data_IF_638902629198
#
_entry.id   IF_638902629198
#
_cell.length_a   1.000
_cell.length_b   1.000
_cell.length_c   1.000
_cell.angle_alpha   90.00
_cell.angle_beta   90.00
_cell.angle_gamma   90.00
#
_symmetry.space_group_name_H-M   'P 1'
#
loop_
_entity.id
_entity.type
_entity.pdbx_description
1 polymer ?
#
# COMPACT_ATOMS: atom_id res chain seq x y z
N UNK A 1 26.87 27.01 -6.32
CA UNK A 1 27.43 25.99 -6.94
C UNK A 1 27.55 24.55 -6.17
N UNK A 2 27.90 24.89 -4.60
CA UNK A 2 27.37 23.63 -4.27
C UNK A 2 26.12 22.61 -3.86
N UNK A 3 25.38 23.24 -4.10
CA UNK A 3 23.92 22.86 -3.92
C UNK A 3 23.77 21.75 -5.04
N UNK A 4 24.58 21.91 -6.26
CA UNK A 4 24.13 20.98 -7.19
C UNK A 4 24.65 20.08 -7.42
N UNK A 5 26.10 20.01 -7.25
CA UNK A 5 27.02 18.96 -6.25
C UNK A 5 26.27 18.00 -5.59
N UNK A 6 25.77 18.69 -4.44
CA UNK A 6 25.52 17.21 -3.85
C UNK A 6 23.99 16.84 -4.51
N UNK A 7 23.15 17.80 -5.13
CA UNK A 7 22.15 16.53 -5.91
C UNK A 7 22.64 15.56 -6.75
N UNK A 8 23.26 15.75 -7.38
CA UNK A 8 23.90 15.03 -8.57
C UNK A 8 24.97 14.14 -7.97
N UNK A 9 26.13 14.01 -6.45
CA UNK A 9 26.58 13.25 -5.66
C UNK A 9 25.51 12.17 -5.34
N UNK A 10 23.98 12.92 -4.91
CA UNK A 10 23.15 11.77 -4.22
C UNK A 10 22.33 11.03 -5.34
N UNK A 11 22.05 11.67 -6.59
CA UNK A 11 21.71 10.89 -7.55
C UNK A 11 22.20 9.39 -8.31
N UNK A 12 23.81 9.74 -8.20
CA UNK A 12 24.55 8.76 -8.65
C UNK A 12 24.87 8.16 -7.56
N UNK A 13 25.45 8.03 -6.49
CA UNK A 13 24.89 7.44 -5.46
C UNK A 13 23.82 6.28 -5.92
N UNK A 14 22.42 6.72 -5.70
CA UNK A 14 21.23 6.15 -5.64
C UNK A 14 21.44 5.27 -7.01
N UNK A 15 21.73 5.65 -7.98
CA UNK A 15 22.10 4.92 -9.23
C UNK A 15 22.90 3.60 -9.38
N UNK A 16 23.99 4.13 -8.52
CA UNK A 16 25.20 3.16 -8.15
C UNK A 16 24.66 1.75 -7.37
N UNK A 17 23.50 2.50 -6.70
CA UNK A 17 23.51 1.12 -5.81
C UNK A 17 22.13 0.02 -6.19
N UNK A 18 22.02 0.41 -7.22
CA UNK A 18 20.92 -0.70 -7.95
C UNK A 18 21.62 -1.74 -8.98
N UNK A 19 22.83 -1.16 -9.52
CA UNK A 19 23.73 -2.16 -9.68
C UNK A 19 24.71 -3.58 -9.11
N UNK A 20 24.55 -3.14 -7.72
CA UNK A 20 24.82 -4.18 -6.86
C UNK A 20 23.96 -5.18 -6.63
N UNK A 21 22.47 -5.16 -6.90
CA UNK A 21 21.15 -6.03 -6.69
C UNK A 21 22.12 -7.66 -7.78
N UNK A 22 22.64 -7.14 -8.81
CA UNK A 22 23.40 -8.05 -9.63
C UNK A 22 23.72 -9.02 -9.58
N UNK A 23 24.46 -9.24 -8.46
CA UNK A 23 25.10 -10.26 -7.63
C UNK A 23 23.86 -11.89 -7.74
N UNK A 24 24.28 -12.70 -8.72
CA UNK A 24 23.83 -13.95 -9.32
C UNK A 24 23.26 -14.94 -8.35
N UNK A 25 23.06 -14.69 -7.21
CA UNK A 25 22.80 -16.36 -6.35
C UNK A 25 21.62 -17.04 -7.02
N UNK A 26 21.59 -18.16 -7.54
CA UNK A 26 20.71 -19.16 -8.22
C UNK A 26 19.96 -19.21 -6.96
N UNK A 27 20.30 -18.95 -5.56
CA UNK A 27 19.05 -19.01 -4.64
C UNK A 27 18.11 -18.32 -4.48
N UNK A 28 18.61 -17.25 -5.03
CA UNK A 28 18.25 -15.73 -4.67
C UNK A 28 16.45 -16.00 -5.14
N UNK A 29 15.33 -16.07 -4.44
CA UNK A 29 13.71 -16.33 -4.81
C UNK A 29 13.81 -15.12 -5.67
N UNK A 30 13.31 -14.55 -7.17
CA UNK A 30 12.97 -13.80 -7.91
C UNK A 30 11.39 -13.28 -7.10
N UNK A 31 11.48 -11.66 -7.32
CA UNK A 31 9.76 -10.92 -7.19
C UNK A 31 9.31 -11.65 -8.29
N UNK A 32 8.06 -11.65 -7.92
CA UNK A 32 7.13 -12.19 -9.12
C UNK A 32 6.24 -11.24 -8.91
N UNK A 33 5.42 -10.90 -10.19
CA UNK A 33 4.46 -10.27 -10.59
C UNK A 33 2.89 -10.61 -9.99
N UNK A 34 1.90 -10.39 -9.09
CA UNK A 34 0.42 -11.07 -9.34
C UNK A 34 -0.17 -9.76 -9.74
N UNK A 35 -1.25 -10.58 -10.39
CA UNK A 35 -2.84 -9.52 -10.47
C UNK A 35 -3.51 -9.82 -9.54
N UNK A 36 -3.51 -10.96 -8.90
CA UNK A 36 -4.67 -11.03 -7.72
C UNK A 36 -3.77 -11.93 -6.71
N UNK A 37 -4.42 -11.48 -5.38
CA UNK A 37 -3.24 -12.67 -4.61
C UNK A 37 -4.31 -13.61 -3.72
N UNK A 38 -5.54 -13.48 -4.28
CA UNK A 38 -6.52 -14.51 -3.04
C UNK A 38 -6.65 -13.86 -1.65
N UNK A 39 -6.81 -13.05 -1.22
CA UNK A 39 -6.68 -12.65 0.25
C UNK A 39 -8.10 -11.87 0.69
N UNK A 40 -8.67 -11.16 1.93
CA UNK A 40 -9.94 -10.58 2.07
C UNK A 40 -9.25 -10.12 3.33
N UNK A 41 -8.78 -9.08 3.10
CA UNK A 41 -8.06 -8.32 4.67
C UNK A 41 -8.90 -6.93 5.17
N UNK A 42 -9.87 -6.93 6.12
CA UNK A 42 -10.13 -5.79 6.95
C UNK A 42 -9.38 -5.33 7.97
N UNK A 43 -9.79 -3.47 8.00
CA UNK A 43 -8.70 -3.11 8.94
C UNK A 43 -9.49 -1.77 9.16
N UNK A 44 -8.16 -0.93 9.87
CA UNK A 44 -8.76 0.57 10.39
C UNK A 44 -7.87 1.73 9.24
N UNK A 45 -8.63 2.76 8.84
CA UNK A 45 -7.68 3.60 8.40
C UNK A 45 -8.30 5.32 8.22
N UNK A 46 -8.09 6.16 8.70
CA UNK A 46 -8.84 7.55 8.63
C UNK A 46 -9.54 7.66 9.44
N UNK A 47 -9.84 7.17 10.78
CA UNK A 47 -11.03 7.19 11.24
C UNK A 47 -12.31 6.52 10.74
N UNK A 48 -11.76 5.85 9.58
CA UNK A 48 -12.91 4.13 9.21
C UNK A 48 -12.69 2.96 9.44
N UNK A 49 -13.14 2.08 8.87
CA UNK A 49 -12.91 0.75 8.70
C UNK A 49 -12.68 0.68 6.94
N UNK A 50 -11.81 -0.79 6.90
CA UNK A 50 -11.57 -0.70 5.20
C UNK A 50 -12.01 -2.43 5.31
N UNK A 51 -12.05 -2.62 3.78
CA UNK A 51 -12.39 -4.36 3.16
C UNK A 51 -11.41 -4.30 1.79
N UNK A 52 -10.43 -5.18 1.75
CA UNK A 52 -9.57 -5.18 0.71
C UNK A 52 -9.50 -6.54 0.12
N UNK A 53 -9.63 -6.90 -0.80
CA UNK A 53 -9.84 -8.17 -1.46
C UNK A 53 -8.51 -8.43 -2.31
N UNK A 54 -7.43 -8.04 -1.94
CA UNK A 54 -6.23 -8.41 -2.73
C UNK A 54 -6.00 -7.15 -4.33
N UNK A 55 -5.09 -7.50 -4.70
CA UNK A 55 -4.84 -6.67 -6.28
C UNK A 55 -3.88 -6.71 -6.70
N UNK A 56 -3.46 -5.79 -8.27
CA UNK A 56 -1.79 -6.07 -8.53
C UNK A 56 -0.30 -5.92 -7.63
N UNK A 57 0.15 -6.84 -7.35
CA UNK A 57 1.53 -6.85 -6.51
C UNK A 57 2.77 -7.32 -7.02
N UNK A 58 3.52 -6.45 -6.54
CA UNK A 58 5.12 -7.27 -6.78
C UNK A 58 5.80 -8.08 -5.50
N UNK A 59 5.54 -9.04 -5.49
CA UNK A 59 5.99 -10.13 -4.17
C UNK A 59 7.28 -10.98 -4.02
N UNK A 60 7.51 -11.00 -2.93
CA UNK A 60 8.63 -12.31 -2.63
C UNK A 60 8.39 -12.93 -1.43
N UNK A 61 8.42 -14.51 -2.02
CA UNK A 61 7.69 -15.55 -1.80
C UNK A 61 8.85 -16.38 -1.54
N UNK A 62 8.69 -16.22 0.22
CA UNK A 62 9.80 -17.10 1.19
C UNK A 62 9.13 -18.02 1.88
N UNK A 63 8.53 -19.09 1.43
CA UNK A 63 7.50 -20.19 2.40
C UNK A 63 8.54 -19.81 3.89
N UNK A 64 7.46 -20.26 4.39
CA UNK A 64 6.12 -20.13 5.08
C UNK A 64 5.72 -18.52 4.71
N UNK A 65 6.73 -17.31 4.32
CA UNK A 65 6.16 -16.16 4.56
C UNK A 65 6.20 -15.35 2.91
N UNK A 66 5.61 -14.54 2.86
CA UNK A 66 5.42 -13.66 1.69
C UNK A 66 5.61 -12.18 1.94
N UNK A 67 6.28 -11.00 1.10
CA UNK A 67 5.82 -9.70 1.38
C UNK A 67 5.82 -9.27 -0.09
N UNK A 68 5.03 -8.19 0.41
CA UNK A 68 4.31 -7.69 -1.42
C UNK A 68 4.44 -6.37 -0.95
N UNK A 69 4.44 -5.63 -2.15
CA UNK A 69 3.90 -4.46 -2.38
C UNK A 69 2.75 -3.96 -3.53
N UNK A 70 1.70 -3.26 -3.88
CA UNK A 70 0.79 -2.93 -4.53
C UNK A 70 -0.19 -2.46 -4.31
N UNK A 71 -1.05 -2.38 -5.41
CA UNK A 71 -2.13 -1.81 -5.42
C UNK A 71 -3.62 -2.28 -4.38
N UNK A 72 -3.75 -1.30 -3.78
CA UNK A 72 -5.12 -1.83 -2.68
C UNK A 72 -6.36 -1.28 -3.49
N UNK A 73 -7.28 -1.85 -4.55
CA UNK A 73 -8.34 -1.76 -4.24
C UNK A 73 -9.37 -2.10 -3.30
N UNK A 74 -10.14 -1.22 -2.67
CA UNK A 74 -10.67 -1.12 -1.22
C UNK A 74 -11.83 -1.03 -1.05
N UNK A 75 -12.96 -1.33 -0.70
CA UNK A 75 -13.96 -0.60 0.07
C UNK A 75 -13.95 -0.27 1.39
N UNK A 76 -14.34 1.19 1.42
CA UNK A 76 -14.08 1.77 2.93
C UNK A 76 -14.97 2.39 3.35
N UNK A 77 -15.36 2.29 4.43
CA UNK A 77 -16.85 2.25 5.24
C UNK A 77 -16.56 3.28 6.26
N UNK A 78 -16.89 4.63 5.86
CA UNK A 78 -16.58 5.59 7.09
C UNK A 78 -17.95 6.65 7.18
N UNK A 79 -18.63 7.21 8.24
CA UNK A 79 -19.62 7.56 8.52
C UNK A 79 -19.45 9.13 8.35
N UNK A 80 -19.50 10.35 6.71
CA UNK A 80 -19.05 11.60 7.15
C UNK A 80 -20.21 12.35 8.60
N UNK A 81 -19.30 13.11 9.30
CA UNK A 81 -19.64 13.95 10.56
C UNK A 81 -19.83 15.06 9.91
N UNK A 82 -21.29 15.17 9.28
CA UNK A 82 -21.83 16.69 9.23
C UNK A 82 -22.50 17.07 10.05
N UNK A 83 -23.06 18.75 9.84
CA UNK A 83 -23.80 18.88 10.50
C UNK A 83 -24.90 18.65 10.39
N UNK A 84 -26.39 18.45 10.91
CA UNK A 84 -27.48 18.00 11.17
C UNK A 84 -28.16 19.02 9.66
N UNK A 85 -28.77 18.17 8.65
CA UNK A 85 -29.24 19.00 7.50
C UNK A 85 -28.35 19.18 6.26
N UNK A 86 -27.27 18.63 6.31
CA UNK A 86 -26.11 18.55 5.57
C UNK A 86 -26.43 17.24 4.24
N UNK A 87 -25.50 17.44 3.20
CA UNK A 87 -25.69 16.31 2.50
C UNK A 87 -24.52 15.40 2.81
N UNK A 88 -24.84 14.03 2.84
CA UNK A 88 -23.71 13.36 3.08
C UNK A 88 -23.33 12.16 2.09
N UNK A 89 -21.78 12.06 2.27
CA UNK A 89 -22.00 11.15 0.73
C UNK A 89 -22.12 9.70 1.64
N UNK A 90 -21.93 8.66 0.51
CA UNK A 90 -22.02 7.41 0.91
C UNK A 90 -21.13 7.13 2.20
N UNK A 91 -21.97 6.22 2.89
CA UNK A 91 -20.91 5.42 4.03
C UNK A 91 -20.07 4.34 3.78
N UNK A 92 -20.20 3.98 2.40
CA UNK A 92 -18.91 3.00 1.57
C UNK A 92 -18.43 3.53 0.42
N UNK A 93 -17.59 3.74 0.31
CA UNK A 93 -16.77 4.46 -0.99
C UNK A 93 -15.95 3.60 -1.06
N UNK A 94 -15.65 3.12 -2.48
CA UNK A 94 -14.19 2.51 -3.28
C UNK A 94 -13.20 3.04 -3.74
N UNK A 95 -12.37 2.68 -3.12
CA UNK A 95 -11.18 3.76 -2.88
C UNK A 95 -9.75 3.05 -3.53
N UNK A 96 -8.88 3.06 -4.28
CA UNK A 96 -7.69 2.83 -4.13
C UNK A 96 -6.87 3.36 -3.50
N UNK A 97 -5.76 2.42 -3.06
CA UNK A 97 -4.71 2.88 -2.61
C UNK A 97 -2.87 1.98 -2.93
N UNK A 98 -2.29 2.11 -2.40
CA UNK A 98 -1.09 0.74 -2.68
C UNK A 98 -0.95 0.66 -0.82
N UNK A 99 0.28 -0.07 -0.90
CA UNK A 99 0.71 -0.70 0.66
C UNK A 99 1.51 -1.81 0.80
N UNK A 100 2.15 -2.42 1.88
CA UNK A 100 3.11 -3.47 2.20
C UNK A 100 2.05 -4.42 2.41
N UNK A 101 2.00 -5.55 2.09
CA UNK A 101 1.10 -6.87 2.88
C UNK A 101 2.52 -7.49 2.96
N UNK A 102 2.41 -8.53 4.03
CA UNK A 102 3.34 -9.26 4.45
C UNK A 102 2.37 -10.77 5.32
N UNK A 103 2.50 -11.38 4.66
CA UNK A 103 1.64 -13.01 4.96
C UNK A 103 2.61 -14.16 5.16
N UNK A 104 2.00 -14.69 6.69
CA UNK A 104 2.72 -16.21 7.09
C UNK A 104 1.68 -17.15 6.56
N UNK A 105 1.95 -18.22 5.94
CA UNK A 105 0.93 -18.94 5.44
C UNK A 105 -0.36 -18.50 5.14
N UNK A 106 -1.18 -18.57 5.62
CA UNK A 106 -2.87 -17.81 5.37
C UNK A 106 -3.08 -16.40 6.28
N UNK A 107 -2.29 -16.10 7.66
CA UNK A 107 -2.17 -15.07 7.78
C UNK A 107 -1.76 -13.57 7.59
N UNK A 108 -2.76 -12.54 6.90
CA UNK A 108 -2.17 -11.64 6.68
C UNK A 108 -1.74 -10.44 7.36
N UNK A 109 -1.10 -9.62 7.64
CA UNK A 109 -0.87 -8.35 7.98
C UNK A 109 -0.82 -7.22 6.35
N UNK A 110 -1.56 -6.40 6.48
CA UNK A 110 -1.69 -5.05 6.06
C UNK A 110 -1.27 -3.98 5.94
N UNK A 111 -0.06 -2.79 5.47
CA UNK A 111 -0.31 -1.56 6.19
C UNK A 111 -0.57 -0.65 5.12
N UNK A 112 -1.65 -0.31 4.53
CA UNK A 112 -2.34 0.54 3.20
C UNK A 112 -2.07 1.69 3.25
N UNK A 113 -1.46 2.79 2.62
CA UNK A 113 -1.76 4.27 2.66
C UNK A 113 -2.85 4.76 1.30
N UNK A 114 -3.60 5.22 1.86
CA UNK A 114 -4.81 6.07 1.01
C UNK A 114 -4.65 7.41 1.16
N UNK A 115 -4.43 8.14 -0.38
CA UNK A 115 -4.81 9.58 -0.37
C UNK A 115 -6.27 10.59 -0.44
N UNK A 116 -6.36 10.92 0.53
CA UNK A 116 -7.56 11.62 0.79
C UNK A 116 -7.47 13.32 -0.48
N UNK A 117 -7.96 12.97 -1.29
CA UNK A 117 -8.17 13.94 -2.52
C UNK A 117 -8.09 15.60 -1.83
N UNK A 118 -7.34 16.70 -1.96
CA UNK A 118 -7.71 18.16 -1.46
C UNK A 118 -9.62 18.37 -1.69
N UNK A 119 -9.98 19.08 -0.70
CA UNK A 119 -11.53 19.79 -0.80
C UNK A 119 -11.13 20.97 -0.82
N UNK A 120 -12.62 21.85 -0.63
CA UNK A 120 -12.81 23.52 -0.30
C UNK A 120 -12.23 23.65 1.08
N UNK A 121 -12.08 22.75 2.06
CA UNK A 121 -12.21 22.93 3.38
C UNK A 121 -11.08 22.52 4.10
N UNK A 122 -10.23 21.21 3.45
CA UNK A 122 -9.22 20.45 3.77
C UNK A 122 -7.80 20.05 2.22
N UNK A 123 -6.69 20.46 2.51
CA UNK A 123 -5.75 19.55 2.50
C UNK A 123 -5.51 18.31 1.95
N UNK A 124 -5.21 17.88 1.01
CA UNK A 124 -4.79 16.89 0.61
C UNK A 124 -4.08 15.97 1.56
N UNK A 125 -3.44 14.56 1.81
CA UNK A 125 -3.42 13.97 2.80
C UNK A 125 -3.14 12.63 2.53
N UNK A 126 -1.99 11.64 3.09
CA UNK A 126 -2.31 10.31 2.55
C UNK A 126 -2.21 9.97 4.21
N UNK A 127 -3.05 9.13 4.31
CA UNK A 127 -3.52 8.20 5.68
C UNK A 127 -2.79 6.68 6.01
N UNK A 128 -1.96 6.64 6.52
CA UNK A 128 -1.65 5.30 6.80
C UNK A 128 -2.80 3.97 7.63
N UNK A 129 -2.87 2.86 7.61
CA UNK A 129 -3.55 2.36 8.32
C UNK A 129 -3.05 0.89 8.33
N UNK A 130 -3.80 0.11 9.05
CA UNK A 130 -3.32 -1.02 9.50
C UNK A 130 -4.79 -2.22 9.18
N UNK A 131 -4.68 -3.30 8.70
CA UNK A 131 -5.66 -4.44 8.62
C UNK A 131 -5.10 -5.93 8.61
N UNK A 132 -5.95 -6.40 9.00
CA UNK A 132 -5.55 -8.09 9.45
C UNK A 132 -6.50 -8.94 8.18
N UNK A 133 -6.13 -10.28 7.56
CA UNK A 133 -6.82 -11.04 6.85
C UNK A 133 -6.50 -12.47 6.74
N UNK A 134 -7.02 -12.86 5.91
CA UNK A 134 -6.78 -14.34 5.29
C UNK A 134 -6.73 -14.48 3.82
N UNK A 135 -5.64 -15.16 3.71
CA UNK A 135 -5.21 -15.78 1.89
C UNK A 135 -5.38 -17.10 2.13
N UNK A 136 -5.90 -17.52 0.74
CA UNK A 136 -6.66 -18.71 0.16
C UNK A 136 -5.12 -19.43 -0.17
#
# INVERSE_FOLDING_TARGET
MKNVLIKNACLVFVLCSFNWVNAQDPSRKKPSITAWDGMVIAGYVDQGSYVNFGGPSIKLVNKPWSFGFGILPTMRIKQDKVAKGATKNSAITPTAGFGFTFAYKHIVLQVPFYYNAKTATNNGRWNPGVGLGFRF
#
